data_IF_892217714001
#
_entry.id   IF_892217714001
#
_cell.length_a   1.000
_cell.length_b   1.000
_cell.length_c   1.000
_cell.angle_alpha   90.00
_cell.angle_beta   90.00
_cell.angle_gamma   90.00
#
_symmetry.space_group_name_H-M   'P 1'
#
loop_
_entity.id
_entity.type
_entity.pdbx_description
1 polymer ?
#
# COMPACT_ATOMS: atom_id res chain seq x y z
N UNK A 1 19.30 -13.02 -7.72
CA UNK A 1 18.23 -12.25 -8.03
C UNK A 1 17.73 -13.59 -8.31
N UNK A 2 16.42 -13.70 -7.48
CA UNK A 2 15.43 -14.56 -7.85
C UNK A 2 14.40 -13.87 -8.09
N UNK A 3 13.44 -14.54 -9.33
CA UNK A 3 12.20 -13.57 -9.67
C UNK A 3 11.24 -14.66 -10.15
N UNK A 4 10.20 -14.55 -9.07
CA UNK A 4 8.86 -15.39 -9.42
C UNK A 4 7.68 -14.90 -10.28
N UNK A 5 7.07 -15.82 -10.62
CA UNK A 5 5.17 -14.92 -10.88
C UNK A 5 4.69 -15.92 -10.14
N UNK A 6 3.42 -15.51 -9.06
CA UNK A 6 2.74 -16.23 -8.54
C UNK A 6 1.33 -15.61 -9.19
N UNK A 7 0.19 -16.22 -8.93
CA UNK A 7 -1.13 -15.57 -9.42
C UNK A 7 -1.69 -15.75 -7.85
N UNK A 8 -2.24 -14.84 -7.20
CA UNK A 8 -2.99 -14.97 -5.69
C UNK A 8 -3.48 -13.63 -5.53
N UNK A 9 -3.80 -13.38 -4.61
CA UNK A 9 -4.42 -11.93 -3.55
C UNK A 9 -3.11 -11.62 -2.62
N UNK A 10 -2.91 -10.24 -3.03
CA UNK A 10 -1.37 -9.88 -2.67
C UNK A 10 -1.74 -9.19 -1.17
N UNK A 11 -3.20 -9.39 -0.61
CA UNK A 11 -3.34 -9.09 0.82
C UNK A 11 -2.80 -9.99 1.19
N UNK A 12 -2.70 -11.24 1.36
CA UNK A 12 -2.41 -12.41 1.73
C UNK A 12 -0.99 -12.62 1.93
N UNK A 13 0.04 -12.16 1.24
CA UNK A 13 1.21 -12.51 1.17
C UNK A 13 2.06 -11.76 1.86
N UNK A 14 2.40 -12.91 2.21
CA UNK A 14 4.15 -12.88 3.85
C UNK A 14 5.24 -12.35 3.03
N UNK A 15 5.51 -10.87 3.08
CA UNK A 15 6.69 -10.45 2.75
C UNK A 15 6.86 -9.23 3.03
N UNK A 16 7.74 -8.56 3.22
CA UNK A 16 8.69 -7.40 4.58
C UNK A 16 7.69 -6.56 3.52
N UNK A 17 7.96 -6.07 2.43
CA UNK A 17 6.89 -5.45 1.99
C UNK A 17 5.82 -5.34 0.33
N UNK A 18 4.63 -4.79 0.18
CA UNK A 18 4.16 -5.37 -0.96
C UNK A 18 3.82 -3.52 -1.39
N UNK A 19 4.07 -4.07 -2.51
CA UNK A 19 3.71 -2.50 -3.66
C UNK A 19 2.10 -2.37 -3.98
N UNK A 20 1.47 -1.40 -3.25
CA UNK A 20 0.31 -0.79 -4.17
C UNK A 20 0.74 0.12 -5.02
N UNK A 21 -0.90 -0.39 -6.03
CA UNK A 21 -1.28 0.71 -7.45
C UNK A 21 -2.01 2.07 -6.84
N UNK A 22 -1.41 2.72 -6.38
CA UNK A 22 -1.86 3.88 -5.18
C UNK A 22 -1.99 5.57 -6.55
N UNK A 23 -2.79 5.67 -6.17
CA UNK A 23 -2.87 7.34 -7.35
C UNK A 23 -2.17 8.35 -6.28
N UNK A 24 -1.98 9.48 -6.82
CA UNK A 24 -1.19 10.67 -6.63
C UNK A 24 -1.75 11.44 -5.02
N UNK A 25 -2.98 11.17 -4.91
CA UNK A 25 -4.27 11.52 -3.83
C UNK A 25 -4.00 10.94 -2.38
N UNK A 26 -2.98 9.55 -2.52
CA UNK A 26 -2.80 8.53 -1.10
C UNK A 26 -3.98 8.15 -0.32
N UNK A 27 -5.66 8.71 -0.72
CA UNK A 27 -5.90 8.95 0.14
C UNK A 27 -7.21 7.54 -0.61
N UNK A 28 -6.83 6.30 -0.63
CA UNK A 28 -7.00 5.18 -1.42
C UNK A 28 -7.76 5.19 -2.75
N UNK A 29 -8.63 4.31 -2.67
CA UNK A 29 -9.15 4.23 -4.52
C UNK A 29 -9.87 2.59 -4.21
N UNK A 30 -9.66 2.52 -6.20
CA UNK A 30 -10.65 1.09 -6.12
C UNK A 30 -9.28 -0.21 -6.24
N UNK A 31 -9.82 -1.55 -7.05
CA UNK A 31 -8.78 -2.61 -7.66
C UNK A 31 -7.96 -3.10 -5.73
N UNK A 32 -7.37 -3.01 -6.87
CA UNK A 32 -5.99 -3.49 -5.59
C UNK A 32 -5.75 -2.53 -4.46
N UNK A 33 -5.79 -1.12 -4.92
CA UNK A 33 -5.28 0.02 -3.43
C UNK A 33 -6.60 -0.58 -2.66
N UNK A 34 -7.91 -0.65 -3.05
CA UNK A 34 -9.06 -0.52 -2.36
C UNK A 34 -8.86 -2.17 -1.86
N UNK A 35 -8.37 -3.34 -2.10
CA UNK A 35 -8.60 -4.08 -1.53
C UNK A 35 -7.16 -4.10 -0.46
N UNK A 36 -6.07 -3.62 -0.22
CA UNK A 36 -4.81 -3.63 0.06
C UNK A 36 -5.66 -2.58 1.26
N UNK A 37 -6.29 -1.07 1.25
CA UNK A 37 -6.87 -0.97 2.49
C UNK A 37 -7.88 -1.40 3.05
N UNK A 38 -9.05 -2.19 2.62
CA UNK A 38 -9.93 -3.41 3.63
C UNK A 38 -9.07 -4.16 4.40
N UNK A 39 -7.93 -4.74 3.48
CA UNK A 39 -7.45 -6.54 4.08
C UNK A 39 -6.83 -5.25 4.95
N UNK A 40 -5.84 -4.58 4.87
CA UNK A 40 -4.88 -3.89 5.75
C UNK A 40 -5.03 -2.89 7.07
N UNK A 41 -6.68 -2.70 7.14
CA UNK A 41 -7.46 -1.86 8.09
C UNK A 41 -7.47 -0.01 7.82
N UNK A 42 -7.51 0.83 8.97
CA UNK A 42 -7.59 2.10 8.70
C UNK A 42 -6.16 2.59 9.14
N UNK A 43 -5.34 1.77 9.65
CA UNK A 43 -3.89 2.53 9.84
C UNK A 43 -3.51 2.54 8.64
N UNK A 44 -3.43 2.48 7.40
CA UNK A 44 -2.60 2.75 6.11
C UNK A 44 -3.35 3.42 5.57
N UNK A 45 -4.31 4.10 5.83
CA UNK A 45 -5.26 5.25 5.55
C UNK A 45 -4.92 6.49 6.30
N UNK A 46 -5.00 6.14 7.60
CA UNK A 46 -4.42 7.14 8.51
C UNK A 46 -2.74 7.34 8.13
N UNK A 47 -1.69 7.14 7.85
CA UNK A 47 -0.26 7.57 7.76
C UNK A 47 -0.64 7.87 6.23
N UNK A 48 -1.61 7.36 5.29
CA UNK A 48 -1.18 8.27 4.09
C UNK A 48 -1.68 9.31 3.81
N UNK A 49 -2.63 9.64 4.69
CA UNK A 49 -3.35 10.95 5.66
C UNK A 49 -1.82 12.26 6.37
N UNK A 50 -1.49 11.49 6.85
CA UNK A 50 0.15 12.24 7.57
C UNK A 50 0.69 12.21 7.23
N UNK A 51 1.03 11.58 5.57
CA UNK A 51 1.87 11.53 4.81
C UNK A 51 1.53 12.70 4.13
N UNK A 52 0.19 13.01 3.62
CA UNK A 52 -0.21 13.84 2.72
C UNK A 52 0.15 15.06 3.15
N UNK A 53 -0.47 15.05 4.40
CA UNK A 53 -0.53 16.33 5.26
C UNK A 53 1.28 17.14 5.23
N UNK A 54 2.25 16.68 5.42
CA UNK A 54 3.35 16.55 5.53
C UNK A 54 4.13 17.06 4.38
N UNK A 55 3.34 16.48 3.19
CA UNK A 55 4.79 16.73 1.61
C UNK A 55 3.53 16.87 0.64
N UNK A 56 2.43 16.75 0.67
CA UNK A 56 1.25 16.44 -0.44
C UNK A 56 1.41 15.03 -0.78
N UNK A 57 0.38 15.20 -2.17
CA UNK A 57 0.25 13.85 -2.78
C UNK A 57 1.64 12.93 -2.88
N UNK A 58 1.63 12.03 -3.98
CA UNK A 58 2.40 10.75 -4.42
C UNK A 58 3.15 11.62 -5.83
N UNK A 59 3.99 12.06 -6.48
CA UNK A 59 4.37 12.40 -7.59
C UNK A 59 4.35 11.09 -8.14
N UNK A 60 3.58 11.08 -9.58
CA UNK A 60 3.89 10.16 -11.01
C UNK A 60 5.28 9.70 -10.82
N UNK A 61 5.44 8.29 -10.77
CA UNK A 61 6.61 8.01 -10.98
C UNK A 61 7.76 7.79 -9.69
N UNK A 62 6.82 8.19 -8.20
CA UNK A 62 7.33 8.21 -7.08
C UNK A 62 6.36 7.19 -6.08
N UNK A 63 6.99 6.95 -4.98
CA UNK A 63 6.67 5.81 -3.94
C UNK A 63 6.59 6.61 -2.44
N UNK A 64 5.38 6.36 -1.31
CA UNK A 64 5.80 6.53 -0.57
C UNK A 64 5.52 5.14 0.30
N UNK A 65 6.08 5.16 1.63
CA UNK A 65 6.16 3.95 2.53
C UNK A 65 4.92 4.16 3.77
N UNK A 66 4.25 2.92 4.09
CA UNK A 66 3.40 2.73 5.21
C UNK A 66 3.71 1.60 5.91
N UNK A 67 3.16 1.67 7.14
CA UNK A 67 3.07 0.31 8.13
C UNK A 67 2.16 -0.91 7.08
N UNK A 68 1.92 -1.98 6.78
CA UNK A 68 1.00 -2.76 6.52
C UNK A 68 -0.28 -2.92 7.10
N UNK A 69 -0.05 -2.58 8.39
CA UNK A 69 -1.52 -2.00 9.51
C UNK A 69 -1.81 -4.04 9.59
N UNK A 70 -2.97 -4.86 9.58
CA UNK A 70 -3.53 -6.00 9.72
C UNK A 70 -2.97 -6.90 8.98
N UNK A 71 -2.54 -6.75 7.42
CA UNK A 71 -1.51 -7.63 6.40
C UNK A 71 -0.65 -8.33 6.77
N UNK A 72 -0.23 -9.29 6.13
CA UNK A 72 0.58 -10.40 6.83
C UNK A 72 2.03 -9.90 5.92
N UNK A 73 1.85 -8.76 5.58
CA UNK A 73 3.22 -7.90 4.85
C UNK A 73 3.71 -6.85 5.99
N UNK A 74 5.03 -6.53 6.12
CA UNK A 74 5.20 -5.22 6.97
C UNK A 74 5.26 -3.88 6.29
N UNK A 75 5.08 -3.80 5.20
CA UNK A 75 5.13 -2.60 4.97
C UNK A 75 4.18 -2.75 3.24
N UNK A 76 3.90 -1.30 3.15
CA UNK A 76 3.07 -1.28 1.69
C UNK A 76 3.35 0.18 1.44
#
# INVERSE_FOLDING_TARGET
MEIELKKGDITIIEADAIVNAANTSLLGGGGVDGAIHRAGGKQILDECIAIRNRQGGCKVGEAVITNGGNLFAKKV
#
